data_IF_391177859197
#
_entry.id   IF_391177859197
#
_cell.length_a   1.000
_cell.length_b   1.000
_cell.length_c   1.000
_cell.angle_alpha   90.00
_cell.angle_beta   90.00
_cell.angle_gamma   90.00
#
_symmetry.space_group_name_H-M   'P 1'
#
loop_
_entity.id
_entity.type
_entity.pdbx_description
1 polymer ?
#
# COMPACT_ATOMS: atom_id res chain seq x y z
N UNK A 1 -4.37 15.74 -15.92
CA UNK A 1 -3.06 16.67 -16.56
C UNK A 1 -2.03 17.65 -16.24
N UNK A 2 -2.28 18.00 -15.17
CA UNK A 2 -1.92 19.50 -14.57
C UNK A 2 -0.71 19.23 -13.79
N UNK A 3 -0.12 17.81 -13.56
CA UNK A 3 1.08 17.66 -13.23
C UNK A 3 1.80 17.28 -14.17
N UNK A 4 1.70 17.18 -15.65
CA UNK A 4 2.41 16.40 -16.36
C UNK A 4 2.68 15.34 -16.89
N UNK A 5 3.97 14.63 -17.34
CA UNK A 5 3.93 13.29 -17.02
C UNK A 5 4.54 12.92 -15.38
N UNK A 6 4.39 12.02 -14.62
CA UNK A 6 4.86 12.09 -13.34
C UNK A 6 6.10 11.23 -13.55
N UNK A 7 7.44 11.49 -12.88
CA UNK A 7 8.42 11.13 -12.92
C UNK A 7 9.14 10.47 -11.51
N UNK A 8 8.08 11.06 -10.28
CA UNK A 8 9.02 10.56 -8.92
C UNK A 8 7.39 10.73 -8.47
N UNK A 9 7.46 9.77 -7.33
CA UNK A 9 6.69 9.78 -6.04
C UNK A 9 7.06 9.51 -4.59
N UNK A 10 6.58 9.61 -3.83
CA UNK A 10 7.04 9.15 -2.47
C UNK A 10 5.80 8.85 -2.00
N UNK A 11 5.67 7.72 -1.37
CA UNK A 11 4.44 7.10 -0.38
C UNK A 11 5.39 6.52 1.08
N UNK A 12 4.37 7.20 1.79
CA UNK A 12 4.93 6.47 3.32
C UNK A 12 4.07 6.26 4.48
N UNK A 13 4.15 5.31 5.09
CA UNK A 13 3.14 4.59 5.95
C UNK A 13 3.84 4.54 7.31
N UNK A 14 3.37 4.79 8.19
CA UNK A 14 4.49 4.38 9.36
C UNK A 14 3.43 4.58 10.86
N UNK A 15 3.41 3.45 11.67
CA UNK A 15 2.30 3.50 12.62
C UNK A 15 3.87 3.10 13.58
N UNK A 16 2.95 2.38 14.78
CA UNK A 16 3.85 2.02 16.60
C UNK A 16 3.61 0.60 15.80
N UNK A 17 3.16 -0.04 15.02
CA UNK A 17 2.89 -1.29 14.77
C UNK A 17 1.92 -2.12 14.72
N UNK A 18 1.46 -3.67 14.39
CA UNK A 18 0.47 -4.25 14.47
C UNK A 18 0.13 -4.77 16.23
N UNK A 19 -1.04 -4.89 16.74
CA UNK A 19 -1.05 -5.42 17.71
C UNK A 19 -1.66 -6.60 18.06
N UNK A 20 -1.96 -7.88 16.52
CA UNK A 20 -2.40 -8.84 17.03
C UNK A 20 -1.16 -10.11 16.66
N UNK A 21 -0.97 -10.80 17.94
CA UNK A 21 0.16 -12.20 18.16
C UNK A 21 0.79 -12.55 17.10
N UNK A 22 -0.37 -12.54 16.04
CA UNK A 22 0.22 -13.48 14.64
C UNK A 22 1.21 -12.92 13.73
N UNK A 23 1.14 -11.13 13.85
CA UNK A 23 1.95 -10.46 12.75
C UNK A 23 3.58 -10.19 13.37
N UNK A 24 3.81 -11.01 14.63
CA UNK A 24 4.92 -10.99 15.68
C UNK A 24 5.71 -12.33 14.83
N UNK A 25 5.12 -13.35 14.47
CA UNK A 25 5.13 -14.91 13.65
C UNK A 25 5.34 -14.61 12.51
N UNK A 26 6.94 -14.81 11.95
CA UNK A 26 6.99 -14.45 10.30
C UNK A 26 6.23 -15.44 9.09
N UNK A 27 5.95 -17.00 9.52
CA UNK A 27 5.42 -17.89 9.20
C UNK A 27 4.22 -17.60 8.85
N UNK A 28 3.54 -16.71 10.29
CA UNK A 28 2.02 -16.27 9.98
C UNK A 28 1.72 -15.06 9.11
N UNK A 29 2.62 -13.94 9.47
CA UNK A 29 2.58 -12.74 8.70
C UNK A 29 2.96 -12.75 7.63
N UNK A 30 3.81 -14.25 7.18
CA UNK A 30 4.63 -13.67 5.49
C UNK A 30 5.93 -12.81 5.50
N UNK A 31 5.28 -11.95 6.18
CA UNK A 31 6.75 -10.57 6.02
C UNK A 31 6.61 -10.00 6.93
N UNK A 32 6.94 -8.85 7.60
CA UNK A 32 7.12 -7.22 7.63
C UNK A 32 6.61 -6.09 7.67
N UNK A 33 6.96 -5.44 7.75
CA UNK A 33 6.41 -3.87 7.61
C UNK A 33 6.25 -3.65 6.20
N UNK A 34 6.93 -4.13 5.32
CA UNK A 34 6.95 -4.25 3.44
C UNK A 34 5.57 -5.11 3.45
N UNK A 35 5.22 -6.39 3.82
CA UNK A 35 4.18 -7.27 3.41
C UNK A 35 2.74 -6.41 3.91
N UNK A 36 2.81 -5.51 5.20
CA UNK A 36 1.47 -4.78 5.53
C UNK A 36 0.89 -3.91 5.43
N UNK A 37 2.86 -2.64 4.91
CA UNK A 37 2.19 -1.40 4.81
C UNK A 37 2.78 -1.06 3.63
N UNK A 38 3.86 -2.15 3.28
CA UNK A 38 4.95 -1.54 1.77
C UNK A 38 3.56 -1.70 0.45
N UNK A 39 2.49 -2.53 0.72
CA UNK A 39 1.57 -2.97 -0.46
C UNK A 39 0.90 -1.87 -0.83
N UNK A 40 0.34 -0.99 0.36
CA UNK A 40 -0.31 0.54 -0.12
C UNK A 40 0.40 1.53 -0.83
N UNK A 41 1.76 1.38 -0.05
CA UNK A 41 2.67 2.80 -0.55
C UNK A 41 3.13 2.45 -1.89
N UNK A 42 3.27 0.95 -2.28
CA UNK A 42 3.52 0.58 -3.37
C UNK A 42 2.67 0.96 -4.41
N UNK A 43 1.12 0.65 -4.21
CA UNK A 43 0.29 0.44 -4.97
C UNK A 43 -0.36 2.26 -5.45
N UNK A 44 -0.15 2.83 -4.15
CA UNK A 44 -0.46 4.16 -4.28
C UNK A 44 0.71 5.36 -5.46
N UNK A 45 1.86 4.76 -5.24
CA UNK A 45 3.18 5.10 -6.35
C UNK A 45 2.05 4.77 -7.52
N UNK A 46 2.09 3.44 -7.92
CA UNK A 46 1.64 2.33 -9.15
C UNK A 46 0.22 3.90 -9.84
N UNK A 47 -0.42 3.78 -8.75
CA UNK A 47 -2.07 4.44 -9.19
C UNK A 47 -1.53 6.10 -9.80
N UNK A 48 -0.51 6.71 -9.24
CA UNK A 48 0.07 8.09 -9.86
C UNK A 48 1.12 7.63 -10.85
N UNK A 49 1.66 7.05 -10.72
CA UNK A 49 2.65 7.05 -12.01
C UNK A 49 2.08 6.40 -13.24
N UNK A 50 1.05 5.53 -13.00
CA UNK A 50 0.17 4.44 -13.62
C UNK A 50 0.33 3.40 -13.95
N UNK A 51 -1.18 2.53 -14.08
CA UNK A 51 -0.86 1.18 -13.51
C UNK A 51 -1.07 0.74 -14.70
N UNK A 52 -1.04 1.23 -16.11
CA UNK A 52 -0.63 0.66 -17.30
C UNK A 52 1.33 0.48 -17.18
N UNK A 53 2.02 1.59 -16.53
CA UNK A 53 3.23 1.26 -16.84
C UNK A 53 4.18 0.49 -15.73
N UNK A 54 4.83 -0.20 -16.50
CA UNK A 54 5.83 -1.42 -16.51
C UNK A 54 6.83 -1.33 -14.99
N UNK A 55 6.79 -1.92 -13.84
CA UNK A 55 7.47 -1.85 -13.03
C UNK A 55 8.57 -2.89 -13.24
N UNK A 56 9.79 -2.31 -13.21
CA UNK A 56 11.23 -3.28 -14.15
C UNK A 56 11.93 -3.85 -12.91
N UNK A 57 12.27 -2.70 -12.02
CA UNK A 57 13.42 -3.20 -11.06
C UNK A 57 12.67 -2.96 -9.16
N UNK A 58 14.10 -2.67 -8.55
CA UNK A 58 13.64 -2.67 -6.96
C UNK A 58 14.75 -2.62 -6.67
N UNK A 59 15.26 -1.27 -5.61
CA UNK A 59 16.52 -1.49 -4.89
C UNK A 59 15.57 -1.08 -3.60
N UNK A 60 15.92 -1.91 -2.57
CA UNK A 60 15.30 -2.03 -1.15
C UNK A 60 16.09 -2.19 0.41
N UNK A 61 16.14 -1.37 0.89
CA UNK A 61 16.92 -1.68 2.40
C UNK A 61 15.62 -1.89 3.51
N UNK A 62 16.29 -3.10 4.22
CA UNK A 62 14.65 -3.21 5.39
C UNK A 62 15.66 -3.75 6.45
N UNK A 63 15.59 -3.40 7.75
CA UNK A 63 15.84 -4.20 8.82
C UNK A 63 15.27 -4.59 10.01
N UNK A 64 15.02 -5.29 10.86
CA UNK A 64 14.71 -5.40 12.24
C UNK A 64 15.24 -4.54 13.57
N UNK A 65 14.72 -3.35 13.90
CA UNK A 65 15.56 -2.62 14.76
C UNK A 65 15.05 -2.67 16.17
N UNK A 66 13.28 -2.61 16.15
CA UNK A 66 13.02 -2.47 17.13
C UNK A 66 11.92 -3.64 17.67
N UNK A 67 10.96 -3.98 17.08
CA UNK A 67 9.80 -4.95 17.12
C UNK A 67 10.77 -6.41 17.48
N UNK A 68 10.09 -7.38 18.39
CA UNK A 68 10.62 -9.27 18.71
C UNK A 68 10.35 -9.79 17.55
N UNK A 69 10.35 -9.55 16.31
CA UNK A 69 10.48 -9.88 15.34
C UNK A 69 11.70 -10.83 14.35
N UNK A 70 11.23 -11.82 13.55
CA UNK A 70 12.14 -12.03 12.64
C UNK A 70 11.91 -11.71 11.13
N UNK A 71 11.22 -10.84 11.02
CA UNK A 71 11.35 -9.65 9.82
C UNK A 71 10.96 -8.24 9.56
N UNK A 72 11.32 -7.50 8.13
CA UNK A 72 11.65 -6.16 9.02
C UNK A 72 10.59 -5.44 9.42
N UNK A 73 10.97 -4.49 10.67
CA UNK A 73 10.03 -3.20 11.15
C UNK A 73 10.38 -1.64 10.63
N UNK A 74 11.11 -1.63 9.49
CA UNK A 74 11.49 -0.81 9.08
C UNK A 74 12.41 -0.94 7.83
N UNK A 75 11.41 -0.29 6.81
CA UNK A 75 12.11 -0.69 5.08
C UNK A 75 11.98 0.93 4.19
N UNK A 76 12.95 1.06 3.13
CA UNK A 76 12.73 2.01 2.66
C UNK A 76 12.68 1.70 0.97
N UNK A 77 11.88 1.48 -0.02
CA UNK A 77 12.61 0.91 -1.22
C UNK A 77 12.30 2.19 -2.51
N UNK A 78 13.02 2.04 -3.80
CA UNK A 78 12.91 2.27 -4.87
C UNK A 78 12.28 1.85 -6.15
N UNK A 79 11.37 1.65 -6.25
CA UNK A 79 10.81 1.14 -7.83
C UNK A 79 10.79 1.59 -9.28
N UNK A 80 11.88 1.37 -9.68
CA UNK A 80 11.83 1.97 -11.14
C UNK A 80 10.73 1.16 -12.15
N UNK A 81 10.09 2.31 -13.12
CA UNK A 81 9.19 2.08 -13.85
C UNK A 81 9.56 2.10 -15.69
N UNK A 82 9.23 1.20 -16.52
CA UNK A 82 9.50 1.26 -17.85
C UNK A 82 9.75 2.63 -18.82
N UNK A 83 9.20 3.81 -17.99
CA UNK A 83 9.12 5.02 -18.64
C UNK A 83 10.27 6.44 -17.75
N UNK A 84 11.25 5.31 -16.68
CA UNK A 84 11.98 6.07 -16.18
C UNK A 84 11.76 6.22 -14.75
N UNK A 85 9.98 6.72 -14.59
CA UNK A 85 9.61 7.03 -13.01
C UNK A 85 10.08 6.52 -11.89
N UNK A 86 10.27 6.82 -10.65
CA UNK A 86 10.46 6.44 -9.65
C UNK A 86 9.49 6.48 -8.65
N UNK A 87 9.07 5.42 -8.11
CA UNK A 87 8.17 5.04 -6.84
C UNK A 87 8.84 4.69 -6.10
N UNK A 88 8.98 6.06 -4.73
CA UNK A 88 9.65 5.73 -3.13
C UNK A 88 8.93 4.97 -2.50
N UNK A 89 8.70 4.31 -1.50
CA UNK A 89 7.95 3.66 -0.48
C UNK A 89 8.80 3.98 0.83
N UNK A 90 8.52 4.22 1.86
CA UNK A 90 8.86 4.04 2.76
C UNK A 90 7.81 3.56 4.41
N UNK A 91 8.27 2.69 5.14
CA UNK A 91 7.42 1.94 5.90
C UNK A 91 8.32 1.29 7.09
N UNK A 92 7.16 1.80 8.18
CA UNK A 92 7.49 1.51 9.72
C UNK A 92 7.01 1.72 10.90
N UNK A 93 7.16 0.40 11.57
CA UNK A 93 6.04 -0.62 12.39
C UNK A 93 6.60 0.41 14.19
N UNK A 94 7.84 1.18 13.81
CA UNK A 94 8.60 1.80 14.79
C UNK A 94 8.40 3.65 15.14
N UNK A 95 6.97 4.02 14.26
CA UNK A 95 6.77 5.18 14.67
C UNK A 95 6.00 5.69 15.60
N UNK A 96 6.50 6.43 16.60
CA UNK A 96 5.20 6.37 17.61
C UNK A 96 5.09 7.89 17.87
N UNK A 97 3.46 7.75 18.54
CA UNK A 97 2.35 9.17 18.43
C UNK A 97 1.44 9.27 17.41
N UNK A 98 1.20 8.05 16.60
CA UNK A 98 -0.12 7.90 15.45
C UNK A 98 0.02 7.46 14.28
N UNK A 99 -0.22 7.35 13.49
CA UNK A 99 -0.32 6.96 12.16
C UNK A 99 0.21 8.22 10.68
N UNK A 100 1.51 8.04 10.26
CA UNK A 100 1.70 9.20 9.62
C UNK A 100 1.62 8.46 8.31
N UNK A 101 0.99 8.84 7.66
CA UNK A 101 0.53 8.82 5.81
C UNK A 101 0.68 9.85 5.01
N UNK A 102 1.60 9.83 4.44
CA UNK A 102 2.25 11.32 3.40
C UNK A 102 2.67 10.66 1.97
N UNK A 103 2.06 11.17 0.89
CA UNK A 103 2.31 11.02 -0.36
C UNK A 103 2.96 12.16 -0.85
N UNK A 104 4.09 12.27 -2.00
CA UNK A 104 4.59 13.34 -2.53
C UNK A 104 4.31 12.59 -4.26
N UNK A 105 3.82 14.03 -4.86
CA UNK A 105 4.17 13.23 -6.25
C UNK A 105 4.37 14.28 -7.30
N UNK A 106 5.56 14.20 -7.65
CA UNK A 106 6.26 15.25 -8.73
C UNK A 106 6.17 14.70 -10.13
N UNK A 107 5.56 15.49 -10.84
CA UNK A 107 5.80 15.70 -12.45
C UNK A 107 6.36 16.46 -13.35
N UNK A 108 6.34 16.48 -14.39
CA UNK A 108 6.89 17.96 -15.05
C UNK A 108 6.80 19.08 -15.52
N UNK A 109 5.28 19.34 -14.77
CA UNK A 109 4.36 20.58 -14.67
C UNK A 109 4.03 21.20 -13.24
N UNK A 110 3.97 20.07 -12.37
CA UNK A 110 3.86 20.35 -11.01
C UNK A 110 3.90 19.49 -10.11
N UNK A 111 4.04 19.68 -8.75
CA UNK A 111 4.04 18.62 -7.35
C UNK A 111 2.82 19.13 -6.58
N UNK A 112 2.65 17.80 -5.58
CA UNK A 112 1.31 17.52 -4.82
C UNK A 112 2.02 16.96 -3.57
N UNK A 113 2.13 17.46 -2.41
CA UNK A 113 1.87 17.19 -1.24
C UNK A 113 0.30 16.47 -0.57
N UNK A 114 0.59 15.02 0.18
CA UNK A 114 -0.74 14.58 0.58
C UNK A 114 0.19 14.36 2.30
N UNK A 115 -1.05 14.71 3.08
CA UNK A 115 -0.33 14.37 4.85
C UNK A 115 -2.02 14.23 4.99
N UNK A 116 -2.37 12.62 5.19
CA UNK A 116 -3.76 12.24 5.45
C UNK A 116 -3.86 12.85 7.52
N UNK A 117 -3.09 12.27 8.15
CA UNK A 117 -3.27 12.13 9.40
C UNK A 117 -2.55 13.02 10.10
N UNK A 118 -1.21 13.70 10.08
CA UNK A 118 -0.38 14.67 10.80
C UNK A 118 -0.79 15.91 10.24
N UNK A 119 -0.92 16.45 11.48
CA UNK A 119 -1.15 18.18 11.26
C UNK A 119 -2.64 18.40 10.09
N UNK A 120 -3.27 17.50 9.72
CA UNK A 120 -4.27 17.42 9.24
C UNK A 120 -5.74 16.95 9.69
N UNK A 121 -5.35 15.97 10.63
CA UNK A 121 -6.75 15.34 11.10
C UNK A 121 -7.01 16.04 12.38
N UNK A 122 -6.84 15.48 14.00
CA UNK A 122 -6.65 15.71 15.20
C UNK A 122 -5.70 15.52 15.57
N UNK A 123 -5.20 16.57 16.30
CA UNK A 123 -4.07 16.40 17.19
C UNK A 123 -4.36 16.68 18.56
N UNK A 124 -3.91 16.33 19.81
CA UNK A 124 -4.49 16.22 20.88
C UNK A 124 -3.54 16.02 21.99
N UNK A 125 -3.32 17.17 22.73
CA UNK A 125 -2.37 17.07 24.07
C UNK A 125 -3.16 16.27 25.22
N UNK A 126 -2.52 15.22 26.31
CA UNK A 126 -3.07 14.90 27.22
C UNK A 126 -1.45 14.76 28.37
N UNK A 127 -2.29 14.89 29.20
CA UNK A 127 -1.39 14.24 30.29
C UNK A 127 -1.63 13.08 30.72
N UNK A 128 -2.15 11.70 30.48
CA UNK A 128 -2.78 10.17 30.61
C UNK A 128 -3.84 10.41 31.99
N UNK A 129 -3.75 11.75 32.27
CA UNK A 129 -4.50 11.53 33.82
C UNK A 129 -6.23 11.86 33.69
N UNK A 130 -6.74 10.64 33.58
CA UNK A 130 -8.20 10.65 33.67
C UNK A 130 -9.00 10.18 32.10
N UNK A 131 -8.08 9.63 31.72
CA UNK A 131 -8.41 9.88 29.45
C UNK A 131 -8.22 8.39 29.92
N UNK A 132 -9.74 7.40 29.88
CA UNK A 132 -9.66 6.20 28.60
C UNK A 132 -9.50 6.42 27.51
N UNK A 133 -9.31 6.88 26.96
CA UNK A 133 -8.84 7.16 25.77
C UNK A 133 -7.24 6.89 25.04
N UNK A 134 -7.66 5.91 24.45
CA UNK A 134 -5.84 5.02 23.70
C UNK A 134 -6.18 5.07 22.42
N UNK A 135 -5.51 6.10 21.49
CA UNK A 135 -5.77 5.73 19.97
C UNK A 135 -4.69 4.65 19.52
N UNK A 136 -5.70 3.75 19.10
CA UNK A 136 -5.23 2.66 18.88
C UNK A 136 -3.66 2.37 18.21
N UNK A 137 -3.66 3.63 17.34
CA UNK A 137 -2.11 3.40 16.54
C UNK A 137 -1.19 4.52 17.43
N UNK A 138 -1.54 5.08 18.51
CA UNK A 138 -0.76 6.26 19.14
C UNK A 138 0.59 5.73 20.11
N UNK A 139 0.01 4.30 20.35
CA UNK A 139 1.07 3.69 21.54
C UNK A 139 1.41 4.27 22.62
N UNK A 140 0.32 5.66 22.92
CA UNK A 140 0.71 6.31 24.03
C UNK A 140 -0.89 6.76 24.39
N UNK A 141 -1.00 7.33 25.49
CA UNK A 141 -2.16 7.92 26.45
C UNK A 141 -1.89 9.52 26.94
N UNK A 142 -0.40 10.06 26.57
CA UNK A 142 -0.26 11.54 27.03
C UNK A 142 0.78 11.74 26.13
N UNK A 143 1.45 13.23 25.93
CA UNK A 143 2.02 14.14 25.63
C UNK A 143 0.94 14.47 24.19
N UNK A 144 1.74 14.76 23.22
CA UNK A 144 1.20 15.48 21.45
C UNK A 144 0.65 14.13 20.84
N UNK A 145 -0.44 13.53 20.78
CA UNK A 145 -0.68 12.37 20.23
C UNK A 145 -1.91 12.73 18.70
N UNK A 146 -1.46 11.65 18.04
CA UNK A 146 -2.61 12.31 16.66
C UNK A 146 -3.55 10.71 15.77
N UNK A 147 -4.15 11.09 16.85
CA UNK A 147 -5.60 10.07 17.00
C UNK A 147 -6.08 10.21 15.46
N UNK A 148 -6.51 8.66 14.71
CA UNK A 148 -7.65 8.12 14.09
C UNK A 148 -8.83 8.74 14.55
N UNK A 149 -9.64 9.23 14.01
CA UNK A 149 -10.84 9.67 14.74
C UNK A 149 -11.83 9.01 13.84
N UNK A 150 -11.77 8.83 12.41
CA UNK A 150 -12.97 8.13 11.95
C UNK A 150 -11.83 7.20 10.95
N UNK A 151 -11.55 6.35 11.37
CA UNK A 151 -10.70 5.41 10.53
C UNK A 151 -11.38 4.67 9.17
N UNK A 152 -12.86 4.41 9.06
CA UNK A 152 -13.33 3.85 8.12
C UNK A 152 -13.69 4.76 6.84
N UNK A 153 -14.03 5.99 7.37
CA UNK A 153 -14.20 6.96 6.41
C UNK A 153 -12.90 7.81 6.00
N UNK A 154 -11.90 7.96 6.69
CA UNK A 154 -10.65 8.21 6.65
C UNK A 154 -9.71 7.48 5.67
N UNK A 155 -9.59 6.38 5.96
CA UNK A 155 -8.97 5.49 5.17
C UNK A 155 -9.58 5.16 4.29
N UNK A 156 -10.97 5.35 3.53
CA UNK A 156 -11.52 5.44 2.63
C UNK A 156 -12.55 3.84 2.22
N UNK A 157 -12.56 3.29 3.65
CA UNK A 157 -12.95 1.72 3.66
C UNK A 157 -14.28 2.03 3.07
N UNK A 158 -15.38 2.49 3.56
CA UNK A 158 -16.66 2.97 2.75
C UNK A 158 -16.56 3.08 1.40
N UNK A 159 -15.79 3.93 0.49
CA UNK A 159 -15.75 4.46 -0.84
C UNK A 159 -15.57 2.73 -1.62
N UNK A 160 -14.29 1.84 -1.30
CA UNK A 160 -13.80 0.89 -1.42
C UNK A 160 -14.82 0.11 -1.59
N UNK A 161 -15.49 -0.56 -0.33
CA UNK A 161 -16.83 -1.57 -0.38
C UNK A 161 -17.94 -0.78 -2.00
N UNK A 162 -18.39 0.57 -1.65
CA UNK A 162 -19.56 0.75 -2.26
C UNK A 162 -18.63 0.75 -3.89
N UNK A 163 -17.29 0.95 -4.17
CA UNK A 163 -17.11 0.58 -5.70
C UNK A 163 -16.98 -0.80 -5.86
N UNK A 164 -16.61 -1.84 -4.97
CA UNK A 164 -16.66 -3.16 -5.49
C UNK A 164 -18.32 -3.77 -5.61
N UNK A 165 -19.27 -3.22 -4.59
CA UNK A 165 -20.63 -3.62 -5.06
C UNK A 165 -21.14 -2.69 -6.48
N UNK A 166 -20.66 -1.34 -6.56
CA UNK A 166 -21.12 -0.68 -8.10
C UNK A 166 -20.53 -1.59 -8.87
N UNK A 167 -19.20 -2.25 -9.14
CA UNK A 167 -18.56 -2.81 -9.70
C UNK A 167 -19.03 -4.62 -10.19
N UNK A 168 -19.28 -4.89 -9.22
CA UNK A 168 -20.16 -6.14 -9.28
C UNK A 168 -21.32 -6.22 -10.22
N UNK A 169 -22.30 -5.05 -9.60
CA UNK A 169 -23.93 -4.99 -10.24
C UNK A 169 -23.75 -5.06 -11.64
N UNK A 170 -22.16 -4.15 -12.21
CA UNK A 170 -22.44 -3.39 -13.63
C UNK A 170 -21.68 -4.66 -14.06
N UNK A 171 -21.15 -5.53 -13.82
CA UNK A 171 -20.26 -6.42 -14.50
C UNK A 171 -18.70 -5.89 -14.74
N UNK A 172 -18.61 -4.83 -13.80
CA UNK A 172 -17.05 -4.04 -14.27
C UNK A 172 -15.96 -4.48 -13.37
N UNK A 173 -14.85 -4.17 -13.57
CA UNK A 173 -13.73 -4.03 -13.01
C UNK A 173 -13.66 -3.37 -11.49
N UNK A 174 -13.76 -3.46 -10.70
CA UNK A 174 -13.40 -2.57 -9.14
C UNK A 174 -11.69 -1.87 -9.93
N UNK A 175 -11.54 -0.50 -8.78
CA UNK A 175 -10.77 0.28 -8.89
C UNK A 175 -9.43 -0.68 -8.58
N UNK A 176 -9.41 -1.37 -7.60
CA UNK A 176 -8.32 -2.39 -7.03
C UNK A 176 -8.86 -3.49 -7.72
N UNK A 177 -7.60 -4.61 -8.22
CA UNK A 177 -8.16 -6.36 -8.72
C UNK A 177 -7.19 -6.92 -7.91
N UNK A 178 -7.46 -8.12 -7.68
CA UNK A 178 -6.05 -9.55 -7.66
C UNK A 178 -5.25 -9.21 -8.77
N UNK A 179 -5.30 -8.47 -9.88
CA UNK A 179 -4.09 -8.72 -10.60
C UNK A 179 -3.56 -7.22 -10.52
N UNK A 180 -4.04 -6.09 -9.82
CA UNK A 180 -3.03 -4.96 -8.84
C UNK A 180 -2.12 -5.78 -7.87
N UNK A 181 -3.13 -6.58 -7.30
CA UNK A 181 -1.91 -7.12 -6.14
C UNK A 181 -1.31 -8.29 -6.34
N UNK A 182 -1.46 -8.91 -7.26
CA UNK A 182 -0.31 -9.97 -8.35
C UNK A 182 0.82 -8.78 -8.45
N UNK A 183 0.92 -7.56 -9.13
CA UNK A 183 1.91 -7.24 -9.55
C UNK A 183 2.69 -6.44 -8.00
N UNK A 184 1.96 -5.84 -7.30
CA UNK A 184 2.06 -5.24 -5.85
C UNK A 184 3.41 -6.48 -4.91
N UNK A 185 2.88 -7.62 -4.79
CA UNK A 185 3.28 -9.18 -4.33
C UNK A 185 4.54 -9.00 -5.52
N UNK A 186 4.78 -8.90 -6.73
CA UNK A 186 5.86 -9.18 -7.48
C UNK A 186 6.88 -7.92 -7.00
N UNK A 187 6.73 -6.76 -7.25
CA UNK A 187 7.78 -5.66 -6.64
C UNK A 187 8.07 -6.34 -4.87
N UNK A 188 6.97 -6.61 -3.99
CA UNK A 188 7.29 -6.96 -2.23
C UNK A 188 8.96 -8.37 -2.55
N UNK A 189 8.00 -9.30 -3.50
CA UNK A 189 8.93 -10.31 -3.49
C UNK A 189 10.38 -9.86 -4.18
N UNK A 190 10.24 -9.00 -5.16
CA UNK A 190 12.12 -8.40 -5.60
C UNK A 190 12.52 -7.41 -4.19
N UNK A 191 11.57 -6.61 -3.28
CA UNK A 191 11.87 -6.18 -2.64
C UNK A 191 13.00 -6.69 -1.38
N UNK A 192 12.09 -7.78 -0.91
CA UNK A 192 13.00 -9.42 -0.26
C UNK A 192 14.23 -9.64 -0.71
N UNK A 193 14.18 -9.98 -2.29
CA UNK A 193 15.38 -10.36 -2.83
C UNK A 193 16.51 -9.13 -3.04
N UNK A 194 16.68 -7.28 -3.10
CA UNK A 194 17.30 -6.78 -2.93
C UNK A 194 18.02 -6.23 -1.64
N UNK A 195 16.74 -6.77 -0.47
CA UNK A 195 17.49 -6.98 1.10
C UNK A 195 18.50 -7.33 1.36
N UNK A 196 18.36 -8.91 0.57
CA UNK A 196 19.32 -9.83 0.83
C UNK A 196 20.62 -9.67 0.00
N UNK A 197 20.29 -9.45 -1.38
CA UNK A 197 21.49 -9.28 -2.45
C UNK A 197 21.97 -7.87 -2.46
N UNK A 198 21.75 -6.91 -2.01
CA UNK A 198 21.58 -5.13 -2.10
C UNK A 198 22.08 -4.84 -3.07
N UNK A 199 21.30 -5.04 -4.28
CA UNK A 199 21.50 -4.25 -5.46
C UNK A 199 20.13 -4.18 -5.36
N UNK A 200 20.21 -3.46 -6.96
CA UNK A 200 19.03 -3.47 -7.82
C UNK A 200 18.53 -4.97 -8.30
N UNK A 201 17.20 -5.79 -8.01
CA UNK A 201 16.77 -7.06 -8.48
C UNK A 201 15.58 -6.64 -9.68
N UNK A 202 15.35 -7.41 -10.55
CA UNK A 202 14.57 -7.34 -11.18
C UNK A 202 12.88 -7.81 -10.73
N UNK A 203 12.34 -6.98 -11.08
CA UNK A 203 10.63 -7.62 -11.02
C UNK A 203 10.65 -8.23 -11.83
N UNK A 204 9.71 -9.73 -11.47
CA UNK A 204 9.62 -10.62 -12.31
C UNK A 204 8.51 -11.17 -12.58
N UNK A 205 7.58 -10.43 -13.71
CA UNK A 205 5.59 -9.98 -13.80
C UNK A 205 5.87 -11.35 -14.72
N UNK A 206 5.06 -12.31 -14.81
CA UNK A 206 4.74 -13.37 -16.01
C UNK A 206 3.67 -13.63 -16.85
N UNK A 207 2.79 -12.30 -16.13
CA UNK A 207 1.73 -11.87 -16.37
C UNK A 207 1.87 -10.11 -16.65
N UNK A 208 2.15 -9.29 -17.95
CA UNK A 208 1.87 -8.08 -17.92
C UNK A 208 1.10 -7.73 -19.02
N UNK A 209 -0.40 -7.08 -18.48
CA UNK A 209 -1.56 -6.79 -19.41
C UNK A 209 -1.75 -5.32 -19.75
N UNK A 210 -0.33 -4.27 -19.22
CA UNK A 210 -0.64 -3.04 -19.52
C UNK A 210 -1.76 -2.50 -19.37
N UNK A 211 -2.46 -1.62 -21.02
CA UNK A 211 -3.33 -0.96 -20.56
C UNK A 211 -4.73 -1.65 -20.18
N UNK A 212 -4.42 -3.01 -20.83
CA UNK A 212 -5.81 -3.86 -20.85
C UNK A 212 -5.79 -4.06 -19.43
N UNK A 213 -4.94 -4.58 -18.29
CA UNK A 213 -5.15 -4.13 -16.93
C UNK A 213 -5.73 -3.18 -16.48
N UNK A 214 -5.64 -1.86 -17.03
CA UNK A 214 -6.43 -0.63 -16.66
C UNK A 214 -7.90 -0.20 -16.67
N UNK A 215 -7.71 -1.05 -18.73
CA UNK A 215 -9.35 -0.90 -19.13
C UNK A 215 -10.36 -1.04 -18.38
N UNK A 216 -11.08 -0.60 -18.07
CA UNK A 216 -12.87 -1.66 -18.00
C UNK A 216 -12.94 -2.28 -18.15
N UNK A 217 -12.96 -3.31 -18.12
CA UNK A 217 -13.06 -4.68 -18.50
C UNK A 217 -14.43 -5.29 -18.05
N UNK A 218 -14.98 -5.28 -19.16
CA UNK A 218 -16.45 -6.32 -18.42
C UNK A 218 -16.06 -7.10 -17.80
N UNK A 219 -15.72 -7.63 -16.49
CA UNK A 219 -15.53 -9.06 -16.04
C UNK A 219 -16.53 -9.88 -16.50
N UNK A 220 -17.04 -10.02 -17.71
CA UNK A 220 -17.63 -11.04 -18.02
C UNK A 220 -17.43 -11.95 -19.38
N UNK A 221 -16.77 -10.90 -19.92
CA UNK A 221 -16.57 -11.27 -21.48
C UNK A 221 -14.77 -11.16 -21.91
N UNK A 222 -14.09 -11.06 -21.07
CA UNK A 222 -12.64 -10.68 -21.99
C UNK A 222 -11.49 -11.54 -21.17
N UNK A 223 -12.24 -13.13 -20.66
CA UNK A 223 -11.38 -13.57 -19.74
C UNK A 223 -10.10 -14.79 -20.37
N UNK A 224 -8.90 -14.88 -20.01
CA UNK A 224 -8.36 -15.65 -20.56
C UNK A 224 -8.39 -17.06 -19.08
N UNK A 225 -9.30 -18.46 -19.19
CA UNK A 225 -9.18 -19.24 -18.72
C UNK A 225 -8.50 -19.50 -17.54
N UNK A 226 -7.39 -18.71 -17.75
CA UNK A 226 -6.35 -19.27 -15.95
C UNK A 226 -6.71 -18.42 -14.93
N UNK A 227 -7.51 -17.50 -15.30
CA UNK A 227 -7.83 -16.41 -14.09
C UNK A 227 -9.21 -16.44 -13.57
N UNK A 228 -9.56 -17.62 -13.99
CA UNK A 228 -11.53 -17.85 -13.19
C UNK A 228 -11.42 -18.91 -12.55
N UNK A 229 -11.23 -18.87 -11.86
CA UNK A 229 -11.17 -19.76 -10.33
C UNK A 229 -12.74 -19.70 -9.40
N UNK A 230 -13.03 -18.45 -10.25
CA UNK A 230 -14.80 -17.78 -9.73
C UNK A 230 -15.75 -18.29 -10.21
N UNK A 231 -15.74 -18.05 -11.68
CA UNK A 231 -16.68 -18.21 -12.64
C UNK A 231 -17.46 -19.88 -12.41
N UNK A 232 -16.32 -20.67 -12.41
CA UNK A 232 -17.40 -22.20 -12.05
C UNK A 232 -17.84 -22.58 -10.92
N UNK A 233 -17.51 -21.68 -9.75
CA UNK A 233 -18.21 -21.98 -8.46
C UNK A 233 -19.33 -20.75 -8.17
N UNK A 234 -19.69 -19.67 -8.92
CA UNK A 234 -20.84 -18.56 -8.76
C UNK A 234 -22.05 -19.17 -9.65
N UNK A 235 -21.34 -20.46 -10.86
CA UNK A 235 -22.80 -21.07 -11.22
C UNK A 235 -23.37 -22.18 -10.49
N UNK A 236 -22.81 -22.34 -9.74
CA UNK A 236 -23.34 -23.89 -8.49
C UNK A 236 -24.34 -23.36 -7.38
N UNK A 237 -24.55 -21.95 -7.31
CA UNK A 237 -24.98 -21.31 -6.57
C UNK A 237 -26.45 -20.74 -7.15
N UNK A 238 -27.00 -20.80 -8.05
CA UNK A 238 -28.09 -20.65 -8.84
C UNK A 238 -28.97 -21.31 -8.75
#
# INVERSE_FOLDING_TARGET
GSLGQIIWTKSRETHPGPHSEWFWDKEQAGGGCILDLGCHCIEISRNYIGKDIKPIEVMCWGDTQVKPIDAEDHAIGLVKYENGAIGQFEVSWTFRGGLDLRDEVMGTEGTIWVNSFLRTGFEMFTTGKGSDYVAEKAESDSGWIFPVGDELNELGYNHMFANMFDSLEKGDNPSETFYDGYIVNAIIDASYKSIKSKKWEKINLDIWRGKEGVDKISTLESYDDKFYLVKEEMTHYG
#
